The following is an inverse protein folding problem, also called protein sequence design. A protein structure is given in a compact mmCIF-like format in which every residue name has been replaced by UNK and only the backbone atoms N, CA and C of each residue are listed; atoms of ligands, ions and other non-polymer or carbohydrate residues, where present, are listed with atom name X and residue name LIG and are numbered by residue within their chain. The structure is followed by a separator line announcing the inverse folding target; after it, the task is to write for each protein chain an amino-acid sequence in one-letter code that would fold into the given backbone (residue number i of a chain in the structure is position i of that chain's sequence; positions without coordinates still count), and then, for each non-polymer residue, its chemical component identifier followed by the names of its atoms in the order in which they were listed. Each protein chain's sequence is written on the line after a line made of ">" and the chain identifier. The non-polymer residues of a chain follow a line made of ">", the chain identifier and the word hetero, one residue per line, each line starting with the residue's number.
data_IF_612647782071
#
_entry.id   IF_612647782071
#
_cell.length_a   1.000
_cell.length_b   1.000
_cell.length_c   1.000
_cell.angle_alpha   90.00
_cell.angle_beta   90.00
_cell.angle_gamma   90.00
#
_symmetry.space_group_name_H-M   'P 1'
#
loop_
_entity.id
_entity.type
_entity.pdbx_description
1 polymer ?
#
# COMPACT_ATOMS: atom_id res chain seq x y z
N UNK A 1 -14.09 64.39 8.78
CA UNK A 1 -13.12 63.62 8.70
C UNK A 1 -14.18 62.04 8.58
N UNK A 2 -13.64 61.69 7.35
CA UNK A 2 -14.43 60.64 6.89
C UNK A 2 -13.57 59.37 7.78
N UNK A 3 -14.23 58.22 8.69
CA UNK A 3 -13.49 57.14 8.77
C UNK A 3 -13.55 56.45 7.73
N UNK A 4 -12.54 55.83 6.83
CA UNK A 4 -13.25 54.91 5.61
C UNK A 4 -12.64 53.58 6.65
N UNK A 5 -14.04 52.85 6.95
CA UNK A 5 -13.41 51.63 7.44
C UNK A 5 -12.87 50.61 6.02
N UNK A 6 -12.16 50.13 6.08
CA UNK A 6 -11.26 49.52 5.26
C UNK A 6 -11.77 48.18 5.67
N UNK A 7 -12.74 47.24 5.13
CA UNK A 7 -13.01 46.16 5.10
C UNK A 7 -12.52 45.21 4.47
N UNK A 8 -11.55 44.40 5.62
CA UNK A 8 -10.40 43.33 5.18
C UNK A 8 -11.12 42.56 4.18
N UNK A 9 -11.63 42.53 3.05
CA UNK A 9 -11.78 41.83 2.04
C UNK A 9 -11.27 39.83 2.64
N UNK A 10 -11.93 39.51 3.08
CA UNK A 10 -11.93 38.11 3.73
C UNK A 10 -11.20 37.09 2.54
N UNK A 11 -9.87 36.50 2.54
CA UNK A 11 -9.33 35.87 1.96
C UNK A 11 -9.96 34.50 1.46
N UNK A 12 -10.80 34.44 1.98
CA UNK A 12 -12.45 33.27 1.47
C UNK A 12 -13.34 34.02 1.40
N UNK A 13 -14.09 33.64 0.44
CA UNK A 13 -15.67 33.92 -0.08
C UNK A 13 -16.37 32.97 0.47
N UNK A 14 -16.47 33.39 2.22
CA UNK A 14 -17.33 32.48 3.07
C UNK A 14 -18.30 31.97 2.38
N UNK A 15 -19.72 32.89 1.72
CA UNK A 15 -21.23 33.47 1.82
C UNK A 15 -21.24 32.37 0.32
N UNK A 16 -20.16 32.29 -0.37
CA UNK A 16 -20.15 31.27 -1.89
C UNK A 16 -19.70 29.76 -1.42
N UNK A 17 -18.70 29.86 -0.16
CA UNK A 17 -18.41 28.17 0.27
C UNK A 17 -19.48 27.89 1.08
N UNK A 18 -20.31 28.72 1.66
CA UNK A 18 -21.47 27.94 2.20
C UNK A 18 -22.83 27.70 1.43
N UNK A 19 -22.48 28.52 0.22
CA UNK A 19 -24.10 27.94 -0.95
C UNK A 19 -23.59 26.76 -1.55
N UNK A 20 -21.92 26.45 -1.62
CA UNK A 20 -22.18 25.45 -2.25
C UNK A 20 -22.03 24.16 -1.72
N UNK A 21 -21.55 24.32 -0.14
CA UNK A 21 -21.73 23.15 0.90
C UNK A 21 -23.37 23.09 0.49
N UNK A 22 -24.36 24.01 0.61
CA UNK A 22 -25.68 23.58 0.84
C UNK A 22 -26.11 22.89 -0.45
N UNK A 23 -25.18 22.76 -1.24
CA UNK A 23 -25.77 22.15 -2.36
C UNK A 23 -25.12 21.00 -3.30
N UNK A 24 -24.22 20.55 -2.37
CA UNK A 24 -23.10 19.15 -2.62
C UNK A 24 -23.71 18.03 -0.97
N UNK A 25 -24.79 18.57 -0.57
CA UNK A 25 -24.86 17.49 0.41
C UNK A 25 -24.57 16.41 0.39
N UNK A 26 -25.54 15.43 -0.75
CA UNK A 26 -25.52 14.49 -1.35
C UNK A 26 -24.02 13.81 -1.57
N UNK A 27 -22.92 14.67 -1.96
CA UNK A 27 -21.53 14.18 -2.16
C UNK A 27 -20.29 13.77 -0.86
N UNK A 28 -21.51 14.26 0.56
CA UNK A 28 -20.47 13.57 1.63
C UNK A 28 -19.81 14.26 1.46
N UNK A 29 -18.10 14.07 1.96
CA UNK A 29 -17.38 14.79 2.51
C UNK A 29 -16.27 15.43 1.35
N UNK A 30 -16.94 15.12 -0.38
CA UNK A 30 -16.29 15.65 -1.12
C UNK A 30 -16.71 16.77 -1.64
N UNK A 31 -16.32 18.21 -1.42
CA UNK A 31 -16.45 19.61 -2.05
C UNK A 31 -16.74 19.64 -3.19
N UNK A 32 -16.99 20.93 -3.28
CA UNK A 32 -16.90 21.42 -5.23
C UNK A 32 -15.72 21.77 -5.65
N UNK A 33 -14.69 21.86 -4.81
CA UNK A 33 -13.18 22.65 -4.67
C UNK A 33 -12.34 21.26 -4.63
N UNK A 34 -13.01 19.94 -4.72
CA UNK A 34 -11.70 19.03 -4.80
C UNK A 34 -10.86 19.07 -5.90
N UNK A 35 -9.61 18.80 -5.94
CA UNK A 35 -9.02 19.45 -7.27
C UNK A 35 -8.86 18.39 -7.86
N UNK A 36 -9.10 17.26 -8.28
CA UNK A 36 -8.59 16.61 -8.79
C UNK A 36 -9.84 15.70 -9.60
N UNK A 37 -9.56 14.85 -10.35
CA UNK A 37 -11.03 14.14 -10.84
C UNK A 37 -11.09 13.11 -9.95
N UNK A 38 -12.62 12.98 -9.16
CA UNK A 38 -12.79 11.94 -8.62
C UNK A 38 -12.95 10.65 -9.21
N UNK A 39 -13.59 10.77 -9.81
CA UNK A 39 -13.46 9.33 -11.21
C UNK A 39 -12.69 8.84 -11.33
N UNK A 40 -11.57 9.03 -11.73
CA UNK A 40 -10.16 8.82 -11.72
C UNK A 40 -8.66 8.47 -10.51
N UNK A 41 -9.58 9.18 -9.49
CA UNK A 41 -8.97 8.74 -7.94
C UNK A 41 -9.42 7.84 -7.58
N UNK A 42 -10.59 7.46 -7.49
CA UNK A 42 -11.60 6.08 -7.15
C UNK A 42 -10.45 5.00 -7.75
N UNK A 43 -10.73 5.02 -9.20
CA UNK A 43 -10.27 4.24 -10.19
C UNK A 43 -8.13 4.12 -9.40
N UNK A 44 -7.71 4.85 -9.36
CA UNK A 44 -5.85 4.65 -8.83
C UNK A 44 -6.03 3.79 -7.77
N UNK A 45 -6.85 4.53 -6.78
CA UNK A 45 -7.16 3.57 -5.63
C UNK A 45 -7.59 1.92 -5.41
N UNK A 46 -8.88 2.18 -6.61
CA UNK A 46 -8.93 0.75 -6.61
C UNK A 46 -7.67 -0.13 -6.75
N UNK A 47 -7.10 0.58 -8.18
CA UNK A 47 -5.79 -0.64 -8.82
C UNK A 47 -4.93 -1.01 -7.01
N UNK A 48 -4.71 0.17 -6.46
CA UNK A 48 -3.75 -0.29 -5.32
C UNK A 48 -4.63 -1.44 -3.95
N UNK A 49 -5.66 -1.09 -4.21
CA UNK A 49 -6.94 -1.54 -3.18
C UNK A 49 -6.51 -2.84 -3.06
N UNK A 50 -6.80 -3.42 -5.20
CA UNK A 50 -6.78 -4.98 -5.47
C UNK A 50 -5.20 -5.82 -5.15
N UNK A 51 -4.07 -4.47 -4.94
CA UNK A 51 -3.13 -4.96 -4.83
C UNK A 51 -3.06 -5.48 -3.34
N UNK A 52 -3.48 -4.57 -2.42
CA UNK A 52 -3.21 -5.02 -1.10
C UNK A 52 -4.13 -6.02 -0.58
N UNK A 53 -5.00 -6.44 -1.12
CA UNK A 53 -6.15 -7.64 -1.36
C UNK A 53 -5.13 -8.96 -1.89
N UNK A 54 -3.98 -8.83 -2.46
CA UNK A 54 -3.58 -9.78 -2.84
C UNK A 54 -2.23 -9.96 -2.11
N UNK A 55 -1.77 -9.25 -1.95
CA UNK A 55 -0.93 -9.17 -0.77
C UNK A 55 -1.34 -9.79 0.61
N UNK A 56 -1.76 -9.23 1.46
CA UNK A 56 -2.97 -9.97 2.81
C UNK A 56 -2.57 -11.70 2.16
N UNK A 57 -3.36 -11.73 0.48
CA UNK A 57 -3.80 -13.39 0.76
C UNK A 57 -2.64 -13.86 0.55
N UNK A 58 -1.28 -13.55 -0.63
CA UNK A 58 -0.67 -14.08 -0.47
C UNK A 58 0.73 -14.55 0.61
N UNK A 59 0.84 -13.05 1.87
CA UNK A 59 1.48 -13.49 3.04
C UNK A 59 1.28 -14.24 3.87
N UNK A 60 -0.29 -14.60 3.64
CA UNK A 60 -1.23 -15.56 4.88
C UNK A 60 -0.56 -16.71 4.33
N UNK A 61 -0.93 -16.80 2.87
CA UNK A 61 -0.54 -17.91 2.62
C UNK A 61 0.80 -18.65 3.12
N UNK A 62 1.73 -17.88 2.40
CA UNK A 62 3.56 -17.80 2.33
C UNK A 62 3.64 -18.02 4.21
N UNK A 63 3.12 -17.41 5.33
CA UNK A 63 2.77 -17.88 6.24
C UNK A 63 2.61 -19.38 6.71
N UNK A 64 1.53 -19.40 6.63
CA UNK A 64 1.16 -20.80 6.68
C UNK A 64 1.66 -22.27 6.09
N UNK A 65 1.97 -22.19 4.62
CA UNK A 65 2.47 -23.45 4.10
C UNK A 65 4.03 -23.23 3.99
N UNK A 66 5.03 -21.98 4.37
CA UNK A 66 6.16 -21.80 4.32
C UNK A 66 6.64 -23.05 6.05
N UNK A 67 8.18 -23.70 5.13
CA UNK A 67 8.50 -24.59 6.23
C UNK A 67 10.08 -24.95 5.84
N UNK A 68 11.03 -25.15 6.78
CA UNK A 68 12.30 -25.93 6.68
C UNK A 68 13.35 -24.93 8.45
N UNK A 69 14.08 -25.08 8.41
CA UNK A 69 14.94 -24.90 9.88
C UNK A 69 14.77 -23.14 10.41
N UNK A 70 14.63 -22.46 9.23
CA UNK A 70 14.30 -21.00 9.30
C UNK A 70 12.93 -20.56 9.56
N UNK A 71 11.96 -21.26 9.55
CA UNK A 71 10.51 -21.22 9.12
C UNK A 71 9.59 -20.19 10.17
N UNK A 72 10.39 -20.73 11.44
CA UNK A 72 9.34 -19.60 12.71
C UNK A 72 10.10 -18.28 12.75
N UNK A 73 11.18 -18.03 12.40
CA UNK A 73 11.33 -16.09 12.15
C UNK A 73 10.47 -15.91 11.05
N UNK A 74 11.13 -16.18 9.64
CA UNK A 74 9.97 -15.81 8.38
C UNK A 74 8.66 -15.96 8.32
N UNK A 75 8.08 -16.97 8.98
CA UNK A 75 6.51 -17.02 9.67
C UNK A 75 6.11 -15.92 10.35
N UNK A 76 6.92 -15.42 11.27
CA UNK A 76 6.35 -14.43 12.18
C UNK A 76 6.98 -12.93 11.39
N UNK A 77 7.55 -12.88 10.24
CA UNK A 77 7.50 -11.54 9.33
C UNK A 77 6.73 -11.76 9.07
N UNK A 78 6.00 -12.70 7.92
CA UNK A 78 5.15 -12.84 7.01
C UNK A 78 3.67 -12.70 7.61
N UNK A 79 3.16 -13.21 8.97
CA UNK A 79 2.09 -12.49 9.37
C UNK A 79 2.32 -11.30 10.22
N UNK A 80 3.29 -10.54 10.53
CA UNK A 80 3.36 -8.87 10.70
C UNK A 80 2.89 -8.25 9.33
N UNK A 81 3.74 -8.76 8.20
CA UNK A 81 3.38 -7.74 6.72
C UNK A 81 2.04 -7.97 6.65
N UNK A 82 1.79 -9.19 6.75
CA UNK A 82 0.00 -9.57 6.18
C UNK A 82 -0.87 -8.47 7.19
N UNK A 83 -0.48 -8.69 8.60
CA UNK A 83 -1.25 -7.22 9.43
C UNK A 83 -1.35 -6.22 8.70
N UNK A 84 -0.01 -5.76 8.34
CA UNK A 84 -0.06 -4.08 7.85
C UNK A 84 -0.51 -4.34 6.50
N UNK A 85 -0.54 -5.38 5.79
CA UNK A 85 -0.83 -5.20 4.18
C UNK A 85 -2.87 -5.13 4.50
N UNK A 86 -3.34 -5.63 5.72
CA UNK A 86 -4.20 -5.49 5.80
C UNK A 86 -5.41 -4.30 6.48
N UNK A 87 -4.52 -3.85 7.23
CA UNK A 87 -4.34 -2.30 7.30
C UNK A 87 -4.11 -0.83 6.38
N UNK A 88 -3.45 -1.49 5.52
CA UNK A 88 -3.25 -0.76 4.11
C UNK A 88 -4.71 -0.85 3.08
N UNK A 89 -4.84 -1.78 3.07
CA UNK A 89 -6.21 -2.37 2.51
C UNK A 89 -7.10 -1.83 3.06
N UNK A 90 -7.90 -1.70 4.43
CA UNK A 90 -8.65 -0.86 5.08
C UNK A 90 -8.97 1.23 4.71
N UNK A 91 -7.55 1.51 5.01
CA UNK A 91 -7.39 2.79 4.45
C UNK A 91 -7.47 2.96 3.45
N UNK A 92 -7.00 2.71 2.18
CA UNK A 92 -7.48 2.48 0.93
C UNK A 92 -8.56 2.41 -0.02
N UNK A 93 -9.74 1.40 0.92
CA UNK A 93 -11.31 1.17 1.03
C UNK A 93 -11.92 2.27 1.61
N UNK A 94 -11.48 2.72 2.99
CA UNK A 94 -12.11 3.69 3.71
C UNK A 94 -12.19 5.59 2.10
N UNK A 95 -10.63 4.95 2.21
CA UNK A 95 -10.56 6.50 1.37
C UNK A 95 -11.18 6.39 0.09
N UNK A 96 -11.76 5.18 -0.32
CA UNK A 96 -12.57 5.48 -1.58
C UNK A 96 -13.90 5.60 -1.49
N UNK A 97 -14.44 5.40 -0.50
CA UNK A 97 -15.66 5.42 0.04
C UNK A 97 -15.75 7.40 0.67
N UNK A 98 -14.79 7.57 1.47
CA UNK A 98 -14.84 9.40 1.89
C UNK A 98 -14.76 10.17 0.07
N UNK A 99 -14.21 9.69 -0.73
CA UNK A 99 -14.43 10.44 -2.13
C UNK A 99 -15.17 10.12 -2.95
N UNK A 100 -16.38 9.13 -1.99
CA UNK A 100 -17.97 8.88 -2.87
C UNK A 100 -17.80 7.73 -3.92
N UNK A 101 -16.55 7.15 -3.93
CA UNK A 101 -16.53 5.73 -4.52
C UNK A 101 -17.01 4.37 -4.04
N UNK A 102 -16.65 2.93 -4.78
CA UNK A 102 -16.94 1.98 -4.64
C UNK A 102 -15.78 1.24 -4.47
N UNK A 103 -15.48 0.66 -2.86
CA UNK A 103 -14.08 0.08 -2.88
C UNK A 103 -14.01 -0.96 -3.78
N UNK A 104 -13.86 -1.68 -4.48
CA UNK A 104 -14.23 -2.97 -5.38
C UNK A 104 -13.23 -4.13 -4.79
N UNK A 105 -14.04 -4.48 -4.05
CA UNK A 105 -13.05 -5.93 -2.77
C UNK A 105 -13.59 -7.24 -3.68
N UNK A 106 -14.05 -7.05 -4.91
CA UNK A 106 -14.75 -8.19 -5.76
C UNK A 106 -13.28 -9.33 -6.18
N UNK A 107 -13.57 -10.20 -5.23
CA UNK A 107 -12.39 -12.11 -6.02
C UNK A 107 -12.30 -11.78 -7.44
N UNK A 108 -13.44 -11.71 -8.25
CA UNK A 108 -13.37 -11.69 -9.36
C UNK A 108 -12.52 -11.10 -10.14
N UNK A 109 -12.28 -9.75 -9.66
CA UNK A 109 -11.96 -8.67 -10.57
C UNK A 109 -10.48 -8.33 -10.43
N UNK A 110 -9.95 -8.47 -8.65
CA UNK A 110 -8.52 -8.46 -8.44
C UNK A 110 -7.39 -8.62 -9.05
N UNK A 111 -6.99 -9.46 -9.20
CA UNK A 111 -6.19 -10.14 -10.04
C UNK A 111 -5.73 -9.30 -11.36
N UNK A 112 -7.00 -8.62 -12.39
CA UNK A 112 -7.25 -7.61 -13.37
C UNK A 112 -6.64 -6.20 -13.36
N UNK A 113 -6.66 -5.84 -11.89
CA UNK A 113 -6.05 -4.31 -11.15
C UNK A 113 -4.98 -4.44 -10.68
N UNK A 114 -4.82 -5.22 -9.85
CA UNK A 114 -3.62 -5.47 -8.38
C UNK A 114 -1.84 -5.15 -10.35
N UNK A 115 -1.46 -4.34 -8.89
CA UNK A 115 -0.38 -4.48 -10.07
C UNK A 115 1.12 -5.86 -10.00
N UNK A 116 0.62 -6.48 -8.61
CA UNK A 116 1.45 -7.53 -8.27
C UNK A 116 0.67 -9.08 -8.77
N UNK A 117 1.43 -10.18 -8.64
CA UNK A 117 0.93 -11.40 -8.74
C UNK A 117 0.53 -12.41 -7.47
N UNK A 118 -0.37 -13.42 -7.56
CA UNK A 118 -0.44 -13.75 -6.48
C UNK A 118 0.70 -15.00 -5.70
N UNK A 119 0.89 -15.13 -6.92
CA UNK A 119 2.55 -16.18 -6.94
C UNK A 119 2.36 -17.63 -6.85
N UNK A 120 3.41 -18.31 -6.73
CA UNK A 120 3.66 -20.01 -6.57
C UNK A 120 4.26 -20.81 -6.46
N UNK A 121 5.30 -20.04 -5.43
CA UNK A 121 5.87 -20.02 -4.45
C UNK A 121 6.03 -21.42 -3.99
N UNK A 122 7.12 -21.92 -3.56
CA UNK A 122 6.63 -23.83 -3.17
C UNK A 122 7.90 -23.80 -2.20
N UNK A 123 8.80 -23.33 -2.28
CA UNK A 123 9.93 -23.12 -1.10
C UNK A 123 10.07 -22.04 -0.46
N UNK A 124 10.79 -22.28 0.85
CA UNK A 124 11.06 -21.14 1.51
C UNK A 124 12.04 -19.51 1.26
N UNK A 125 12.57 -20.17 0.48
CA UNK A 125 13.67 -19.42 -0.38
C UNK A 125 12.71 -18.70 -1.76
N UNK A 126 12.12 -19.15 -2.44
CA UNK A 126 11.20 -18.67 -3.35
C UNK A 126 10.25 -17.62 -2.77
N UNK A 127 9.76 -17.74 -1.57
CA UNK A 127 8.52 -17.34 -1.04
C UNK A 127 8.98 -15.89 -0.60
N UNK A 128 10.07 -15.62 -0.14
CA UNK A 128 10.61 -14.21 0.75
C UNK A 128 11.39 -13.81 -1.01
N UNK A 129 11.54 -14.53 -1.80
CA UNK A 129 11.92 -13.68 -3.13
C UNK A 129 10.81 -12.74 -3.77
N UNK A 130 9.90 -13.73 -4.23
CA UNK A 130 8.28 -13.70 -4.76
C UNK A 130 7.99 -12.06 -3.72
N UNK A 131 7.81 -12.16 -2.79
CA UNK A 131 7.82 -11.21 -1.83
C UNK A 131 7.88 -9.91 -1.88
N UNK A 132 9.75 -10.21 -1.65
CA UNK A 132 10.33 -9.30 -1.44
C UNK A 132 10.73 -8.44 -3.55
N UNK A 133 9.90 -9.11 -4.43
CA UNK A 133 9.65 -8.49 -5.61
C UNK A 133 8.20 -7.73 -5.65
N UNK A 134 7.12 -8.58 -4.81
CA UNK A 134 5.96 -7.51 -4.77
C UNK A 134 6.19 -6.29 -3.97
N UNK A 135 7.21 -5.97 -3.21
CA UNK A 135 7.46 -4.88 -2.32
C UNK A 135 8.30 -3.91 -3.12
N UNK A 136 8.86 -4.40 -4.17
CA UNK A 136 9.76 -3.33 -4.83
C UNK A 136 8.61 -2.97 -6.01
N UNK A 137 7.75 -3.53 -6.65
CA UNK A 137 6.71 -3.04 -7.36
C UNK A 137 5.81 -2.07 -6.42
N UNK A 138 5.57 -2.40 -5.21
CA UNK A 138 4.41 -1.58 -4.73
C UNK A 138 5.12 -0.41 -4.19
N UNK A 139 6.32 0.06 -4.02
CA UNK A 139 7.53 1.13 -3.38
C UNK A 139 6.86 1.75 -4.80
N UNK A 140 7.53 1.23 -5.91
CA UNK A 140 7.49 2.00 -7.46
C UNK A 140 5.67 2.83 -7.70
N UNK A 141 5.11 1.80 -7.61
CA UNK A 141 3.78 2.52 -7.28
C UNK A 141 3.34 3.14 -6.83
N UNK A 142 3.59 3.10 -5.62
CA UNK A 142 3.41 3.91 -4.39
C UNK A 142 3.80 5.43 -4.20
N UNK A 143 4.71 5.60 -5.16
CA UNK A 143 5.92 6.92 -5.48
C UNK A 143 5.35 7.72 -6.40
N UNK A 144 4.56 6.63 -7.86
CA UNK A 144 4.03 7.53 -8.75
C UNK A 144 2.37 7.93 -8.52
N UNK A 145 1.76 6.89 -7.14
CA UNK A 145 0.71 7.48 -6.49
C UNK A 145 0.52 8.79 -5.93
N UNK A 146 1.45 9.16 -5.12
CA UNK A 146 2.00 10.22 -4.23
C UNK A 146 2.31 11.41 -5.33
N UNK A 147 3.01 11.28 -6.75
CA UNK A 147 2.96 12.18 -7.18
C UNK A 147 1.80 12.84 -7.82
N UNK A 148 0.88 11.75 -8.15
CA UNK A 148 -0.05 11.95 -8.89
C UNK A 148 -1.54 12.65 -7.84
N UNK A 149 -1.71 12.13 -6.62
CA UNK A 149 -2.25 13.06 -5.35
C UNK A 149 -2.25 13.76 -5.05
N UNK A 150 -0.75 14.69 -5.44
CA UNK A 150 -0.45 16.09 -4.92
C UNK A 150 -1.23 17.07 -4.55
N UNK A 151 -2.10 17.77 -5.22
CA UNK A 151 -3.30 18.12 -4.72
C UNK A 151 -4.12 17.70 -3.95
N UNK A 152 -4.09 16.28 -3.39
CA UNK A 152 -5.22 15.99 -2.55
C UNK A 152 -4.05 15.34 -1.23
N UNK A 153 -3.85 16.83 -0.22
CA UNK A 153 -3.18 16.12 1.25
C UNK A 153 -3.30 15.41 1.69
N UNK A 154 -4.86 14.58 1.70
CA UNK A 154 -5.42 13.37 2.73
C UNK A 154 -4.44 12.19 2.02
N UNK A 155 -4.82 12.43 0.77
CA UNK A 155 -4.72 10.61 0.11
C UNK A 155 -3.00 10.66 0.25
N UNK A 156 -2.47 11.44 -0.12
CA UNK A 156 -0.91 11.60 -0.60
C UNK A 156 -0.10 11.24 1.06
N UNK A 157 -0.62 11.81 1.83
CA UNK A 157 -0.32 11.31 3.37
C UNK A 157 -0.85 10.08 3.56
N UNK A 158 -1.55 9.31 3.14
CA UNK A 158 -1.90 8.14 3.64
C UNK A 158 -1.08 7.45 2.89
N UNK A 159 -0.78 7.11 1.69
CA UNK A 159 0.23 6.59 0.43
C UNK A 159 1.64 7.12 0.94
N UNK A 160 2.09 8.00 1.67
CA UNK A 160 3.00 8.48 2.28
C UNK A 160 3.56 7.48 3.59
N UNK A 161 2.77 6.67 3.82
CA UNK A 161 2.40 6.42 5.23
C UNK A 161 2.91 4.77 4.66
N UNK A 162 1.97 4.13 3.91
CA UNK A 162 2.11 3.02 3.22
C UNK A 162 3.22 3.05 3.03
N UNK A 163 3.63 4.05 1.52
CA UNK A 163 4.98 3.64 1.30
C UNK A 163 5.92 3.64 2.28
N UNK A 164 5.62 3.76 3.50
CA UNK A 164 7.14 3.90 4.35
C UNK A 164 7.14 2.39 4.97
N UNK A 165 5.62 1.55 5.22
CA UNK A 165 6.08 0.52 5.43
C UNK A 165 6.09 -0.38 4.71
N UNK A 166 6.19 -0.36 3.40
CA UNK A 166 6.79 -1.20 1.56
C UNK A 166 7.84 -1.28 1.77
N UNK A 167 8.78 -0.08 2.09
CA UNK A 167 10.16 0.44 2.39
C UNK A 167 11.08 -0.67 3.56
N UNK A 168 10.43 -0.56 4.89
CA UNK A 168 10.34 -1.15 5.73
C UNK A 168 9.74 -2.94 5.21
N UNK A 169 9.08 -3.44 4.97
CA UNK A 169 8.83 -4.70 4.39
C UNK A 169 10.12 -5.27 3.24
N UNK A 170 10.33 -4.60 2.57
CA UNK A 170 11.52 -4.87 1.59
C UNK A 170 12.66 -4.48 1.83
N UNK A 171 13.05 -4.35 3.23
CA UNK A 171 14.39 -4.22 3.87
C UNK A 171 14.72 -5.65 4.60
N UNK A 172 13.13 -5.94 5.66
CA UNK A 172 13.37 -6.77 6.06
C UNK A 172 13.30 -8.21 5.24
N UNK A 173 12.79 -8.55 3.87
CA UNK A 173 12.58 -9.68 3.26
C UNK A 173 14.22 -9.77 2.40
N UNK A 174 14.92 -8.66 2.41
CA UNK A 174 16.21 -8.64 1.68
C UNK A 174 16.96 -9.46 2.82
N UNK A 175 17.22 -8.28 3.98
CA UNK A 175 18.16 -9.19 5.38
C UNK A 175 17.85 -10.64 5.47
N UNK A 176 16.49 -11.21 5.34
CA UNK A 176 15.77 -12.55 5.15
C UNK A 176 16.44 -13.34 4.54
N UNK A 177 16.45 -12.96 3.39
CA UNK A 177 16.88 -14.05 2.00
C UNK A 177 18.41 -13.75 2.33
N UNK A 178 19.38 -12.85 2.44
CA UNK A 178 20.68 -13.24 2.74
C UNK A 178 21.00 -14.21 4.23
N UNK A 179 19.88 -14.05 4.71
CA UNK A 179 20.60 -14.87 6.58
C UNK A 179 19.72 -16.40 5.59
N UNK A 180 19.25 -16.31 5.05
CA UNK A 180 18.50 -18.23 4.84
C UNK A 180 19.74 -18.30 3.32
N UNK A 181 20.10 -17.66 2.63
CA UNK A 181 20.97 -18.16 0.95
C UNK A 181 22.75 -18.27 1.93
N UNK A 182 22.87 -17.67 3.00
CA UNK A 182 24.22 -17.72 3.86
C UNK A 182 24.08 -18.97 4.30
N UNK A 183 22.89 -19.76 4.96
CA UNK A 183 23.23 -20.72 5.82
C UNK A 183 22.78 -22.17 4.88
N UNK A 184 22.11 -21.47 4.09
CA UNK A 184 21.82 -22.53 3.08
C UNK A 184 23.68 -22.75 2.17
N UNK A 185 23.96 -22.27 1.67
CA UNK A 185 25.91 -22.31 1.39
C UNK A 185 26.44 -23.12 2.27
N UNK A 186 26.46 -22.41 3.59
CA UNK A 186 27.27 -23.22 4.89
C UNK A 186 26.97 -24.26 5.36
N UNK A 187 25.45 -25.00 4.78
CA UNK A 187 25.38 -26.23 4.73
C UNK A 187 25.89 -27.12 3.67
N UNK A 188 25.50 -26.93 2.31
CA UNK A 188 25.67 -27.44 1.57
C UNK A 188 27.85 -27.76 1.10
N UNK A 189 28.55 -26.39 1.99
CA UNK A 189 29.62 -26.78 2.78
C UNK A 189 30.27 -28.05 3.42
N UNK A 190 29.61 -28.29 3.95
CA UNK A 190 29.82 -28.81 5.16
C UNK A 190 29.30 -30.83 4.98
N UNK A 191 27.93 -30.82 3.80
CA UNK A 191 27.57 -31.32 3.73
C UNK A 191 28.37 -32.35 2.13
N UNK A 192 29.08 -31.32 1.35
CA UNK A 192 30.31 -31.75 0.55
C UNK A 192 31.63 -31.96 1.05
N UNK A 193 31.82 -32.05 2.03
CA UNK A 193 33.01 -32.46 2.88
C UNK A 193 34.64 -31.43 2.36
N UNK A 194 34.25 -30.06 2.07
CA UNK A 194 34.98 -29.12 1.49
C UNK A 194 35.88 -28.10 3.03
N UNK A 195 36.73 -29.18 3.60
CA UNK A 195 37.62 -28.48 4.50
C UNK A 195 38.61 -28.28 4.13
N UNK A 196 39.13 -27.18 4.34
CA UNK A 196 40.28 -26.46 3.72
C UNK A 196 41.49 -27.15 3.42
N UNK A 197 41.97 -27.47 2.11
CA UNK A 197 43.17 -27.10 2.32
C UNK A 197 44.22 -25.88 2.25
#
# INVERSE_FOLDING_TARGET
>A
MQQESQTTESVFKINEIRRDALKSIERGAVTPDYPLDVEKACQILNEALASEILCVLRYRHHQIVAKGINFPQVAAEFKEHAMNEEEHMMMLAERIDQLGGDPDMNPISISQRSATEYGSAADLVSMIREDLIAERIAIEVYRKMIDWFSADPTTRRMLEQILADEEEHATDLADLLVAVDTRNKSFKKFNKGEYYE
#
